data_IF_116885544335
#
_entry.id   IF_116885544335
#
_cell.length_a   1.000
_cell.length_b   1.000
_cell.length_c   1.000
_cell.angle_alpha   90.00
_cell.angle_beta   90.00
_cell.angle_gamma   90.00
#
_symmetry.space_group_name_H-M   'P 1'
#
loop_
_entity.id
_entity.type
_entity.pdbx_description
1 polymer ?
#
# COMPACT_ATOMS: atom_id res chain seq x y z
N UNK A 1 -8.09 6.69 -34.87
CA UNK A 1 -7.29 5.66 -33.85
C UNK A 1 -7.64 6.71 -32.83
N UNK A 2 -7.05 7.95 -32.71
CA UNK A 2 -6.65 8.77 -31.58
C UNK A 2 -8.43 8.75 -30.47
N UNK A 3 -9.12 9.24 -31.52
CA UNK A 3 -10.45 9.86 -30.99
C UNK A 3 -11.29 8.49 -30.16
N UNK A 4 -11.34 7.61 -31.25
CA UNK A 4 -11.58 6.33 -30.66
C UNK A 4 -11.35 5.95 -28.69
N UNK A 5 -9.87 5.85 -29.03
CA UNK A 5 -9.52 6.18 -27.42
C UNK A 5 -10.03 6.75 -26.51
N UNK A 6 -10.26 8.04 -26.86
CA UNK A 6 -10.85 9.01 -26.11
C UNK A 6 -12.21 9.15 -25.53
N UNK A 7 -12.83 8.55 -26.65
CA UNK A 7 -14.12 8.13 -26.60
C UNK A 7 -14.50 6.50 -25.61
N UNK A 8 -13.30 5.87 -25.40
CA UNK A 8 -12.95 5.29 -24.47
C UNK A 8 -13.35 5.10 -23.11
N UNK A 9 -12.16 6.39 -23.22
CA UNK A 9 -11.87 6.95 -21.75
C UNK A 9 -13.12 7.60 -21.14
N UNK A 10 -13.91 7.93 -22.30
CA UNK A 10 -15.36 8.45 -21.68
C UNK A 10 -16.12 7.57 -20.96
N UNK A 11 -16.29 6.72 -21.93
CA UNK A 11 -17.36 5.70 -21.82
C UNK A 11 -16.56 4.82 -20.14
N UNK A 12 -15.30 5.18 -19.87
CA UNK A 12 -15.11 4.22 -18.64
C UNK A 12 -15.26 5.18 -17.38
N UNK A 13 -15.58 6.71 -17.35
CA UNK A 13 -15.95 7.24 -16.74
C UNK A 13 -17.83 7.78 -16.36
N UNK A 14 -18.15 7.12 -17.24
CA UNK A 14 -19.79 6.94 -16.92
C UNK A 14 -19.97 6.15 -15.97
N UNK A 15 -19.74 4.95 -15.53
CA UNK A 15 -19.81 4.03 -14.29
C UNK A 15 -19.93 5.12 -13.10
N UNK A 16 -20.57 4.47 -12.33
CA UNK A 16 -20.82 4.86 -11.09
C UNK A 16 -21.02 3.86 -9.97
N UNK A 17 -19.78 3.94 -8.97
CA UNK A 17 -19.78 2.94 -8.27
C UNK A 17 -20.62 2.53 -6.97
N UNK A 18 -21.14 1.79 -7.32
CA UNK A 18 -22.56 1.87 -5.82
C UNK A 18 -22.69 1.11 -4.44
N UNK A 19 -21.72 2.18 -3.30
CA UNK A 19 -21.64 1.75 -2.41
C UNK A 19 -21.98 2.49 -1.48
N UNK A 20 -22.26 1.86 0.25
CA UNK A 20 -22.71 2.32 0.72
C UNK A 20 -21.61 4.07 1.50
N UNK A 21 -22.16 4.49 2.38
CA UNK A 21 -21.51 5.72 2.90
C UNK A 21 -20.09 5.79 3.50
N UNK A 22 -20.51 4.84 4.43
CA UNK A 22 -18.84 4.26 5.09
C UNK A 22 -18.25 3.78 4.24
N UNK A 23 -18.68 3.06 2.92
CA UNK A 23 -17.29 2.26 2.53
C UNK A 23 -17.23 3.32 1.26
N UNK A 24 -17.63 4.47 1.04
CA UNK A 24 -17.11 5.64 0.19
C UNK A 24 -16.06 6.48 0.99
N UNK A 25 -16.16 6.56 2.33
CA UNK A 25 -14.92 7.04 3.65
C UNK A 25 -13.77 6.67 2.76
N UNK A 26 -13.78 4.94 2.51
CA UNK A 26 -12.58 3.95 2.51
C UNK A 26 -12.00 4.24 0.62
N UNK A 27 -12.70 4.77 0.30
CA UNK A 27 -12.39 4.82 -1.25
C UNK A 27 -12.70 6.21 -1.86
N UNK A 28 -12.80 7.28 -1.08
CA UNK A 28 -12.98 8.28 -1.33
C UNK A 28 -11.76 9.20 -2.43
N UNK A 29 -12.49 9.71 -3.52
CA UNK A 29 -11.84 10.07 -4.62
C UNK A 29 -11.55 8.89 -6.06
N UNK A 30 -12.32 7.63 -5.70
CA UNK A 30 -12.22 6.41 -6.44
C UNK A 30 -13.40 6.42 -7.30
N UNK A 31 -13.52 6.25 -8.34
CA UNK A 31 -15.10 6.07 -9.36
C UNK A 31 -15.28 4.57 -9.35
N UNK A 32 -14.43 4.18 -9.91
CA UNK A 32 -14.18 2.53 -10.30
C UNK A 32 -12.86 2.20 -10.56
N UNK A 33 -12.49 1.47 -10.25
CA UNK A 33 -11.24 0.06 -10.68
C UNK A 33 -10.85 -0.08 -11.75
N UNK A 34 -11.49 0.74 -13.03
CA UNK A 34 -11.42 0.16 -14.13
C UNK A 34 -9.58 0.80 -14.92
N UNK A 35 -9.06 -0.34 -14.71
CA UNK A 35 -7.85 0.26 -15.25
C UNK A 35 -7.22 -0.69 -16.69
N UNK A 36 -6.21 0.28 -16.93
CA UNK A 36 -5.59 -0.12 -18.46
C UNK A 36 -3.94 0.09 -17.93
N UNK A 37 -3.27 -1.10 -18.01
CA UNK A 37 -1.75 -0.93 -18.44
C UNK A 37 -0.84 -1.37 -19.68
N UNK A 38 -0.08 -0.42 -19.56
CA UNK A 38 0.59 0.08 -20.57
C UNK A 38 2.24 -0.35 -20.66
N UNK A 39 2.96 -1.07 -21.82
CA UNK A 39 4.42 -1.08 -21.68
C UNK A 39 4.78 -2.21 -21.10
N UNK A 40 5.98 -2.37 -20.08
CA UNK A 40 6.30 -3.68 -19.74
C UNK A 40 6.77 -4.49 -20.61
N UNK A 41 7.39 -5.64 -20.31
CA UNK A 41 7.57 -7.13 -21.00
C UNK A 41 7.00 -7.80 -21.65
N UNK A 42 6.43 -8.05 -22.92
CA UNK A 42 5.83 -9.58 -23.26
C UNK A 42 6.32 -10.34 -22.82
N UNK A 43 5.70 -11.71 -23.04
CA UNK A 43 5.62 -13.06 -23.03
C UNK A 43 7.45 -13.67 -23.56
N UNK A 44 7.38 -13.20 -24.52
CA UNK A 44 8.79 -13.50 -25.43
C UNK A 44 10.00 -12.56 -24.77
N UNK A 45 9.84 -11.65 -23.80
CA UNK A 45 11.03 -10.57 -23.01
C UNK A 45 11.24 -9.42 -24.06
N UNK A 46 10.23 -9.40 -25.13
CA UNK A 46 10.34 -8.47 -25.90
C UNK A 46 9.40 -6.72 -25.16
N UNK A 47 10.11 -5.85 -25.50
CA UNK A 47 9.35 -4.28 -25.38
C UNK A 47 7.79 -4.64 -25.68
N UNK A 48 7.04 -4.27 -24.91
CA UNK A 48 5.56 -3.94 -24.72
C UNK A 48 4.98 -2.59 -25.43
N UNK A 49 5.71 -1.78 -25.50
CA UNK A 49 5.65 -0.73 -26.07
C UNK A 49 5.28 -0.60 -27.49
N UNK A 50 3.94 0.28 -27.88
CA UNK A 50 3.47 -0.05 -29.33
C UNK A 50 2.60 1.35 -29.73
N UNK A 51 2.15 1.86 -30.91
CA UNK A 51 1.30 3.17 -31.08
C UNK A 51 0.38 3.31 -29.98
N UNK A 52 -0.43 1.86 -29.63
CA UNK A 52 -1.65 2.17 -28.77
C UNK A 52 -1.25 2.86 -27.38
N UNK A 53 0.23 2.11 -26.98
CA UNK A 53 0.70 3.07 -25.33
C UNK A 53 0.45 4.39 -25.69
N UNK A 54 1.24 4.64 -27.12
CA UNK A 54 1.48 6.60 -27.01
C UNK A 54 -0.07 6.95 -26.85
N UNK A 55 -0.97 6.54 -27.49
CA UNK A 55 -1.80 7.01 -27.43
C UNK A 55 -3.15 6.92 -26.13
N UNK A 56 -2.99 6.13 -25.25
CA UNK A 56 -3.85 5.49 -24.35
C UNK A 56 -2.86 7.34 -23.37
N UNK A 57 -1.29 7.02 -23.46
CA UNK A 57 -0.94 8.65 -22.42
C UNK A 57 -1.93 9.93 -23.04
N UNK A 58 -1.45 10.39 -24.25
CA UNK A 58 -1.71 11.26 -24.90
C UNK A 58 -3.83 11.32 -24.56
N UNK A 59 -4.49 10.22 -24.92
CA UNK A 59 -6.12 10.31 -24.33
C UNK A 59 -6.03 10.95 -22.39
N UNK A 60 -5.29 10.14 -21.80
CA UNK A 60 -5.23 10.52 -20.22
C UNK A 60 -4.73 11.98 -20.32
N UNK A 61 -3.74 12.82 -21.14
CA UNK A 61 -3.49 14.15 -20.96
C UNK A 61 -4.60 14.83 -21.13
N UNK A 62 -5.30 14.39 -22.72
CA UNK A 62 -6.47 15.08 -22.89
C UNK A 62 -7.82 15.36 -22.64
N UNK A 63 -8.42 13.79 -22.14
CA UNK A 63 -9.45 13.91 -21.62
C UNK A 63 -9.81 13.82 -20.07
N UNK A 64 -8.59 13.93 -19.00
CA UNK A 64 -8.30 14.23 -17.67
C UNK A 64 -9.62 13.62 -17.14
N UNK A 65 -9.80 12.29 -17.27
CA UNK A 65 -11.18 11.70 -16.62
C UNK A 65 -10.55 10.79 -15.65
N UNK A 66 -11.19 10.68 -14.45
CA UNK A 66 -10.67 9.69 -13.39
C UNK A 66 -10.58 8.44 -13.90
N UNK A 67 -11.32 7.50 -15.02
CA UNK A 67 -10.71 6.45 -15.26
C UNK A 67 -10.66 6.05 -16.99
N UNK A 68 -9.97 5.64 -17.02
CA UNK A 68 -9.41 4.55 -16.39
C UNK A 68 -8.20 4.98 -15.98
N UNK A 69 -7.89 4.25 -14.71
CA UNK A 69 -6.98 4.16 -14.37
C UNK A 69 -5.64 3.74 -14.96
N UNK A 70 -4.74 5.00 -15.43
CA UNK A 70 -3.48 4.27 -16.27
C UNK A 70 -2.50 3.45 -15.28
N UNK A 71 -2.05 2.75 -15.97
CA UNK A 71 -0.67 2.32 -14.95
C UNK A 71 0.38 1.60 -16.34
N UNK A 72 1.32 2.36 -15.84
CA UNK A 72 2.56 2.07 -16.97
C UNK A 72 4.01 0.71 -16.25
N UNK A 73 4.11 0.09 -16.79
CA UNK A 73 5.08 -0.85 -16.31
C UNK A 73 5.91 -0.08 -17.31
N UNK A 74 7.44 -0.26 -16.75
CA UNK A 74 8.59 0.54 -16.53
C UNK A 74 9.80 -0.88 -16.64
N UNK A 75 10.57 -0.97 -17.36
CA UNK A 75 11.94 -1.58 -17.39
C UNK A 75 12.88 -0.73 -17.55
N UNK A 76 13.89 -1.76 -17.21
CA UNK A 76 15.48 -0.80 -17.30
C UNK A 76 15.68 -0.57 -18.41
N UNK A 77 15.72 -1.23 -19.44
CA UNK A 77 15.66 -1.25 -20.96
C UNK A 77 14.89 -0.43 -21.81
N UNK A 78 13.29 0.58 -21.22
CA UNK A 78 12.25 0.90 -21.74
C UNK A 78 13.04 1.96 -23.00
N UNK A 79 12.18 2.08 -24.11
CA UNK A 79 12.87 3.06 -25.23
C UNK A 79 12.80 4.73 -24.16
N UNK A 80 13.36 5.50 -24.57
CA UNK A 80 13.39 6.56 -23.60
C UNK A 80 12.08 7.60 -23.79
N UNK A 81 12.17 7.07 -25.30
CA UNK A 81 10.63 8.59 -25.19
C UNK A 81 9.48 7.19 -25.04
N UNK A 82 9.18 6.50 -24.24
CA UNK A 82 8.38 5.83 -23.38
C UNK A 82 8.51 6.33 -22.17
N UNK A 83 9.61 6.35 -21.51
CA UNK A 83 9.43 7.59 -20.28
C UNK A 83 9.52 8.54 -20.25
N UNK A 84 9.91 9.51 -21.33
CA UNK A 84 10.20 10.80 -21.74
C UNK A 84 8.53 10.95 -21.47
N UNK A 85 7.63 10.37 -22.56
CA UNK A 85 6.45 10.81 -22.44
C UNK A 85 5.72 10.38 -20.96
N UNK A 86 5.85 9.50 -20.26
CA UNK A 86 5.50 9.03 -19.15
C UNK A 86 5.45 9.83 -18.36
N UNK A 87 7.01 11.06 -18.33
CA UNK A 87 7.37 11.89 -16.96
C UNK A 87 6.78 13.31 -17.80
N UNK A 88 6.20 13.08 -18.44
CA UNK A 88 5.43 14.39 -19.66
C UNK A 88 3.76 14.21 -19.28
N UNK A 89 3.37 13.53 -18.74
CA UNK A 89 1.68 12.97 -18.44
C UNK A 89 2.12 13.26 -17.16
N UNK A 90 3.19 12.96 -16.23
CA UNK A 90 3.17 13.23 -14.86
C UNK A 90 3.08 14.54 -14.16
N UNK A 91 3.99 15.58 -15.16
CA UNK A 91 4.14 16.98 -15.32
C UNK A 91 2.80 17.93 -15.74
N UNK A 92 1.99 17.02 -15.85
CA UNK A 92 0.07 17.66 -16.09
C UNK A 92 -0.30 17.47 -14.44
N UNK A 93 -0.43 16.98 -13.51
CA UNK A 93 -0.53 16.96 -12.26
C UNK A 93 -1.99 16.28 -12.25
N UNK A 94 -2.49 15.34 -13.58
CA UNK A 94 -3.57 15.07 -12.95
C UNK A 94 -3.81 13.45 -12.30
N UNK A 95 -2.54 13.40 -11.81
CA UNK A 95 -1.95 12.10 -10.53
C UNK A 95 -1.81 10.39 -11.30
N UNK A 96 -1.71 10.93 -12.91
CA UNK A 96 -1.65 9.61 -14.21
C UNK A 96 -0.22 9.80 -14.38
N UNK A 97 0.44 8.20 -15.20
CA UNK A 97 -0.11 7.23 -14.87
C UNK A 97 0.52 7.39 -13.15
N UNK A 98 0.00 5.78 -12.61
CA UNK A 98 1.16 5.11 -11.75
C UNK A 98 1.95 4.13 -12.64
N UNK A 99 3.14 4.51 -11.71
CA UNK A 99 4.46 3.97 -12.43
C UNK A 99 4.83 2.76 -11.79
N UNK A 100 5.00 1.56 -12.53
CA UNK A 100 5.34 -0.15 -11.40
C UNK A 100 6.83 -0.27 -12.20
N UNK A 101 7.54 -0.83 -11.61
CA UNK A 101 8.62 -1.57 -12.02
C UNK A 101 8.31 -2.89 -12.69
N UNK A 102 8.31 -3.23 -14.04
CA UNK A 102 8.04 -4.02 -14.41
C UNK A 102 8.62 -5.42 -13.53
N UNK A 103 10.19 -5.43 -14.00
CA UNK A 103 10.50 -6.78 -13.41
C UNK A 103 10.20 -6.96 -11.89
N UNK A 104 10.12 -5.83 -10.65
CA UNK A 104 9.40 -6.40 -9.46
C UNK A 104 7.75 -6.80 -9.62
N UNK A 105 7.29 -6.43 -10.40
CA UNK A 105 5.46 -7.07 -10.42
C UNK A 105 5.85 -8.35 -10.89
N UNK A 106 6.81 -8.63 -11.85
CA UNK A 106 7.20 -9.89 -12.10
C UNK A 106 7.09 -11.20 -10.95
N UNK A 107 8.52 -10.50 -10.93
CA UNK A 107 9.59 -11.34 -9.34
C UNK A 107 7.92 -11.42 -7.91
N UNK A 108 7.03 -10.50 -7.71
CA UNK A 108 5.53 -10.42 -6.77
C UNK A 108 5.09 -12.05 -7.43
N UNK A 109 4.61 -11.83 -8.85
CA UNK A 109 3.92 -12.85 -9.25
C UNK A 109 4.24 -14.14 -9.06
N UNK A 110 5.66 -14.57 -9.39
CA UNK A 110 6.79 -15.88 -9.06
C UNK A 110 6.47 -15.65 -7.52
N UNK A 111 6.77 -15.05 -7.07
CA UNK A 111 6.84 -15.36 -5.52
C UNK A 111 5.36 -16.23 -5.12
N UNK A 112 4.27 -15.84 -5.81
CA UNK A 112 2.98 -16.14 -5.49
C UNK A 112 2.59 -17.41 -5.96
N UNK A 113 3.82 -18.10 -7.15
CA UNK A 113 3.08 -19.06 -7.17
C UNK A 113 3.15 -18.66 -8.84
N UNK A 114 2.39 -18.17 -9.60
CA UNK A 114 2.47 -17.88 -11.22
C UNK A 114 3.47 -18.47 -11.82
N UNK A 115 3.20 -19.65 -12.68
CA UNK A 115 4.22 -19.99 -13.96
C UNK A 115 5.19 -18.41 -14.94
N UNK A 116 6.03 -18.54 -15.03
CA UNK A 116 6.86 -17.09 -15.65
C UNK A 116 6.17 -16.94 -16.82
N UNK A 117 5.79 -17.62 -17.97
CA UNK A 117 4.63 -16.94 -19.20
C UNK A 117 4.02 -16.20 -18.66
N UNK A 118 3.08 -16.69 -17.81
CA UNK A 118 1.38 -15.91 -17.35
C UNK A 118 2.31 -14.97 -16.36
N UNK A 119 3.47 -14.86 -15.30
CA UNK A 119 3.62 -13.86 -14.65
C UNK A 119 4.20 -12.76 -15.56
N UNK A 120 4.69 -13.03 -16.70
CA UNK A 120 5.39 -12.22 -17.84
C UNK A 120 4.43 -11.06 -17.95
N UNK A 121 3.29 -11.73 -18.19
CA UNK A 121 1.92 -11.14 -19.01
C UNK A 121 0.91 -10.38 -18.00
N UNK A 122 1.62 -9.85 -16.62
CA UNK A 122 0.98 -9.24 -15.98
C UNK A 122 0.42 -7.95 -16.19
N UNK A 123 -0.26 -7.64 -15.38
CA UNK A 123 -1.84 -5.93 -15.74
C UNK A 123 -2.09 -5.38 -13.86
N UNK A 124 -1.71 -4.38 -14.18
CA UNK A 124 -2.37 -3.65 -12.68
C UNK A 124 -3.75 -3.80 -12.65
N UNK A 125 -4.30 -4.76 -11.08
CA UNK A 125 -5.32 -4.14 -10.86
C UNK A 125 -5.66 -3.18 -9.73
N UNK A 126 -6.52 -2.30 -9.65
CA UNK A 126 -6.73 -0.95 -8.91
C UNK A 126 -5.49 -0.49 -8.92
N UNK A 127 -4.98 0.26 -7.91
CA UNK A 127 -4.10 0.82 -7.64
C UNK A 127 -2.25 0.50 -8.10
N UNK A 128 -2.40 -0.80 -7.07
CA UNK A 128 -1.16 -1.32 -6.82
C UNK A 128 -0.72 -2.96 -7.39
N UNK A 129 -1.61 -3.72 -7.48
CA UNK A 129 -1.57 -5.06 -7.23
C UNK A 129 -1.77 -5.79 -8.31
N UNK A 130 -0.37 -6.44 -8.93
CA UNK A 130 -0.30 -6.97 -10.51
C UNK A 130 -1.04 -8.25 -9.98
N UNK A 131 -1.68 -8.33 -11.26
CA UNK A 131 -2.74 -9.56 -11.08
C UNK A 131 -2.83 -10.04 -13.26
N UNK A 132 -3.10 -11.27 -12.72
CA UNK A 132 -2.93 -11.91 -14.06
C UNK A 132 -4.39 -12.57 -14.05
N UNK A 133 -5.19 -12.75 -15.73
CA UNK A 133 -6.18 -12.77 -16.67
C UNK A 133 -6.73 -14.41 -15.91
N UNK A 134 -6.38 -15.11 -15.50
CA UNK A 134 -6.32 -16.53 -15.02
C UNK A 134 -6.64 -16.63 -13.48
N UNK A 135 -6.54 -15.61 -12.91
CA UNK A 135 -6.19 -15.48 -11.61
C UNK A 135 -7.84 -15.46 -10.63
N UNK A 136 -8.06 -16.32 -9.64
CA UNK A 136 -9.52 -15.88 -8.65
C UNK A 136 -9.20 -14.62 -7.93
N UNK A 137 -10.21 -14.11 -7.56
CA UNK A 137 -9.77 -13.13 -6.98
C UNK A 137 -9.72 -13.19 -5.36
N UNK A 138 -10.12 -12.01 -4.38
CA UNK A 138 -9.33 -11.69 -3.51
C UNK A 138 -7.77 -10.99 -2.99
N UNK A 139 -8.02 -9.93 -4.34
CA UNK A 139 -7.09 -9.18 -4.42
C UNK A 139 -6.65 -8.43 -2.93
N UNK A 140 -7.64 -7.68 -2.30
CA UNK A 140 -7.79 -6.96 -1.14
C UNK A 140 -9.15 -7.63 -0.17
N UNK A 141 -8.67 -8.59 0.72
CA UNK A 141 -9.67 -9.47 1.69
C UNK A 141 -10.00 -8.55 2.77
N UNK A 142 -8.97 -7.69 3.09
CA UNK A 142 -9.18 -7.30 4.65
C UNK A 142 -8.38 -5.83 4.69
N UNK A 143 -8.13 -4.87 5.30
CA UNK A 143 -7.45 -3.59 5.43
C UNK A 143 -6.76 -3.64 7.21
N UNK A 144 -5.86 -4.06 7.18
CA UNK A 144 -5.24 -4.59 8.92
C UNK A 144 -4.96 -2.91 9.44
N UNK A 145 -5.34 -2.17 10.38
CA UNK A 145 -4.96 -0.94 10.74
C UNK A 145 -3.44 -1.56 12.03
N UNK A 146 -2.24 -1.23 11.40
CA UNK A 146 -1.01 -1.31 12.18
C UNK A 146 -1.18 -0.36 13.72
N UNK A 147 -1.37 0.50 13.44
CA UNK A 147 -1.21 1.34 14.95
C UNK A 147 -2.05 0.66 15.92
N UNK A 148 -3.53 0.20 15.54
CA UNK A 148 -4.37 -0.34 16.56
C UNK A 148 -3.18 -1.78 17.65
N UNK A 149 -2.58 -2.38 16.70
CA UNK A 149 -1.32 -3.45 17.38
C UNK A 149 -0.48 -2.30 18.69
N UNK A 150 -0.23 -1.39 18.12
CA UNK A 150 0.66 -0.60 19.45
C UNK A 150 -0.17 0.37 20.31
N UNK A 151 -1.49 0.64 20.31
CA UNK A 151 -2.67 1.23 21.11
C UNK A 151 -2.42 -0.39 21.70
N UNK A 152 -3.04 -1.43 21.41
CA UNK A 152 -3.45 -2.18 22.21
C UNK A 152 -2.21 -2.94 23.65
N UNK A 153 -1.14 -2.69 22.40
CA UNK A 153 0.35 -2.87 23.44
C UNK A 153 0.24 -2.16 24.65
N UNK A 154 -0.23 -0.78 24.26
CA UNK A 154 0.57 0.56 25.10
C UNK A 154 -0.34 0.26 25.86
N UNK A 155 -1.82 0.19 26.27
CA UNK A 155 -3.10 0.48 26.63
C UNK A 155 -3.95 -0.97 26.98
N UNK A 156 -2.80 -1.97 27.79
CA UNK A 156 -3.18 -3.49 28.05
C UNK A 156 -5.05 -4.52 26.97
N UNK A 157 -4.57 -4.03 26.06
CA UNK A 157 -5.57 -4.16 24.97
C UNK A 157 -6.76 -3.53 24.86
N UNK A 158 -7.02 -1.79 25.94
CA UNK A 158 -7.96 -1.49 25.60
C UNK A 158 -7.63 -0.34 24.38
N UNK A 159 -8.98 -0.39 23.83
CA UNK A 159 -8.67 0.92 22.46
C UNK A 159 -8.97 2.82 23.62
N UNK A 160 -8.07 3.49 23.01
CA UNK A 160 -8.16 4.58 23.51
C UNK A 160 -9.37 5.34 22.97
N UNK A 161 -10.21 5.24 21.99
CA UNK A 161 -11.11 5.50 21.49
C UNK A 161 -12.32 5.52 22.00
N UNK A 162 -12.60 4.16 22.25
CA UNK A 162 -14.33 3.59 22.73
C UNK A 162 -13.98 2.99 24.23
N UNK A 163 -12.87 2.96 24.81
CA UNK A 163 -12.65 2.08 26.03
C UNK A 163 -12.83 0.69 26.15
N UNK A 164 -13.22 0.33 24.98
CA UNK A 164 -13.57 -1.21 25.01
C UNK A 164 -12.73 -2.00 24.68
N UNK A 165 -12.22 -3.22 25.58
CA UNK A 165 -11.09 -4.66 25.01
C UNK A 165 -11.25 -4.75 23.54
N UNK A 166 -10.19 -4.64 22.83
CA UNK A 166 -10.02 -4.90 21.86
C UNK A 166 -9.12 -5.97 21.44
N UNK A 167 -7.95 -5.84 22.16
CA UNK A 167 -7.02 -6.56 22.03
C UNK A 167 -6.80 -7.81 23.16
N UNK A 168 -5.64 -8.63 23.40
CA UNK A 168 -5.36 -9.51 24.02
C UNK A 168 -4.81 -8.51 25.50
N UNK A 169 -4.95 -9.41 26.54
CA UNK A 169 -4.50 -8.96 28.21
C UNK A 169 -3.02 -8.26 27.63
N UNK A 170 -2.46 -7.34 28.48
CA UNK A 170 -1.05 -7.16 28.47
C UNK A 170 -0.49 -6.54 29.81
N UNK A 171 0.29 -6.58 30.31
CA UNK A 171 1.04 -6.26 31.46
C UNK A 171 0.52 -4.36 31.33
N UNK A 172 0.45 -3.38 32.45
CA UNK A 172 0.90 -1.96 32.05
C UNK A 172 2.03 -1.43 31.20
N UNK A 173 1.71 -0.31 31.08
CA UNK A 173 2.66 0.34 30.35
C UNK A 173 4.27 0.52 30.85
N UNK A 174 3.87 0.91 32.24
CA UNK A 174 4.35 1.48 33.06
C UNK A 174 5.77 0.03 33.90
N UNK A 175 5.49 -0.86 33.57
CA UNK A 175 5.44 -2.61 33.88
C UNK A 175 7.07 -3.50 32.96
N UNK A 176 7.09 -2.45 31.69
CA UNK A 176 7.47 -2.34 30.35
C UNK A 176 8.79 -2.25 30.31
N UNK A 177 9.97 -2.87 30.95
CA UNK A 177 11.34 -1.96 31.68
C UNK A 177 12.44 -2.20 31.02
N UNK A 178 12.09 -3.08 29.36
CA UNK A 178 12.96 -2.44 28.12
C UNK A 178 12.43 -2.58 26.73
N UNK A 179 13.01 -2.04 26.06
CA UNK A 179 12.79 -1.91 24.23
C UNK A 179 12.01 -3.35 24.09
N UNK A 180 12.50 -4.39 23.99
CA UNK A 180 11.86 -5.84 23.89
C UNK A 180 11.08 -6.17 24.67
N UNK A 181 10.31 -5.79 25.68
CA UNK A 181 9.41 -5.76 26.71
C UNK A 181 7.87 -4.82 25.76
N UNK A 182 7.92 -4.05 25.00
CA UNK A 182 7.58 -3.02 24.23
C UNK A 182 7.29 -3.94 22.58
N UNK A 183 8.36 -4.41 22.30
CA UNK A 183 8.19 -5.02 20.65
C UNK A 183 7.58 -6.06 20.86
N UNK A 184 7.67 -6.96 22.06
CA UNK A 184 7.26 -8.29 22.50
C UNK A 184 5.70 -8.37 22.64
N UNK A 185 5.19 -7.04 23.49
CA UNK A 185 3.85 -6.60 23.51
C UNK A 185 3.13 -6.19 22.23
N UNK A 186 3.92 -5.47 21.18
CA UNK A 186 3.36 -5.24 20.25
C UNK A 186 3.21 -6.20 19.05
N UNK A 187 4.21 -7.61 18.97
CA UNK A 187 3.98 -7.98 17.97
C UNK A 187 2.90 -9.08 18.94
N UNK A 188 2.46 -9.81 19.62
CA UNK A 188 1.43 -10.23 20.27
C UNK A 188 0.47 -9.74 19.85
N UNK A 189 -0.17 -8.41 19.95
CA UNK A 189 -1.14 -7.47 19.34
C UNK A 189 -1.48 -7.96 18.18
N UNK A 190 0.11 -7.60 17.46
CA UNK A 190 -0.07 -7.30 15.65
C UNK A 190 -0.35 -8.83 15.27
N UNK A 191 -0.10 -10.19 15.98
CA UNK A 191 0.33 -11.52 15.48
C UNK A 191 -1.75 -11.94 15.60
N UNK A 192 -2.44 -11.41 16.45
CA UNK A 192 -3.43 -11.28 17.19
C UNK A 192 -4.63 -10.81 15.76
N UNK A 193 -4.09 -9.15 15.37
CA UNK A 193 -5.23 -8.82 14.16
C UNK A 193 -4.64 -9.49 13.00
N UNK A 194 -3.17 -10.17 12.90
CA UNK A 194 -3.47 -10.73 11.85
C UNK A 194 -4.03 -12.22 11.81
N UNK A 195 -3.98 -12.80 12.44
CA UNK A 195 -5.40 -14.09 12.84
C UNK A 195 -6.39 -13.51 12.87
N UNK A 196 -7.29 -12.74 13.56
CA UNK A 196 -8.56 -12.33 12.96
C UNK A 196 -8.91 -12.02 11.89
N UNK A 197 -7.84 -11.14 10.88
CA UNK A 197 -7.68 -10.92 9.45
C UNK A 197 -8.22 -12.12 8.60
N UNK A 198 -7.59 -13.45 9.05
CA UNK A 198 -7.19 -14.71 8.89
C UNK A 198 -8.72 -14.95 8.22
N UNK A 199 -9.21 -15.52 9.98
CA UNK A 199 -10.46 -16.23 10.06
C UNK A 199 -11.70 -15.16 9.39
N UNK A 200 -11.65 -14.09 9.32
CA UNK A 200 -12.45 -12.98 8.27
C UNK A 200 -12.78 -13.41 7.29
N UNK A 201 -11.78 -13.71 6.78
CA UNK A 201 -11.21 -13.63 5.17
C UNK A 201 -12.00 -15.40 4.87
N UNK A 202 -11.34 -15.96 5.48
CA UNK A 202 -12.06 -17.73 5.31
C UNK A 202 -13.08 -18.30 5.56
N UNK A 203 -14.46 -17.07 6.59
CA UNK A 203 -15.47 -17.16 6.39
C UNK A 203 -16.05 -16.20 5.42
N UNK A 204 -15.58 -15.45 5.07
CA UNK A 204 -16.41 -14.44 3.59
C UNK A 204 -16.29 -15.40 2.21
N UNK A 205 -14.87 -16.31 2.25
CA UNK A 205 -14.33 -16.58 0.87
C UNK A 205 -15.71 -18.10 1.42
N UNK A 206 -15.90 -18.88 2.39
CA UNK A 206 -16.99 -20.11 2.55
C UNK A 206 -18.45 -19.61 2.06
N UNK A 207 -18.89 -18.15 2.75
CA UNK A 207 -20.37 -17.45 1.64
C UNK A 207 -19.99 -17.37 0.24
N UNK A 208 -18.84 -16.62 0.02
CA UNK A 208 -18.91 -15.94 -1.16
C UNK A 208 -18.82 -17.44 -2.15
N UNK A 209 -18.30 -18.66 -1.34
CA UNK A 209 -18.60 -19.62 -2.55
C UNK A 209 -19.82 -20.45 -2.74
N UNK A 210 -20.57 -20.52 -1.37
CA UNK A 210 -22.10 -21.19 -1.78
C UNK A 210 -23.11 -19.76 -1.72
N UNK A 211 -22.61 -18.22 -1.65
CA UNK A 211 -24.26 -17.23 -1.70
C UNK A 211 -23.86 -16.70 -2.80
N UNK A 212 -22.76 -16.34 -3.70
CA UNK A 212 -22.70 -15.28 -4.58
C UNK A 212 -21.92 -15.81 -5.42
N UNK A 213 -22.28 -16.98 -6.21
CA UNK A 213 -21.68 -17.42 -7.86
C UNK A 213 -21.79 -15.94 -8.63
N UNK A 214 -20.94 -16.35 -9.43
CA UNK A 214 -20.67 -15.33 -10.47
C UNK A 214 -20.57 -15.81 -11.77
N UNK A 215 -21.53 -16.20 -12.35
CA UNK A 215 -21.04 -17.17 -13.78
C UNK A 215 -20.48 -16.36 -15.28
N UNK A 216 -21.75 -15.15 -14.84
CA UNK A 216 -21.40 -14.39 -16.30
C UNK A 216 -19.49 -14.11 -16.03
N UNK A 217 -19.17 -13.80 -15.28
CA UNK A 217 -17.76 -13.27 -14.91
C UNK A 217 -16.46 -14.57 -14.89
N UNK A 218 -16.70 -15.90 -14.28
CA UNK A 218 -16.89 -17.15 -14.30
C UNK A 218 -16.18 -17.08 -15.86
N UNK A 219 -17.34 -17.36 -16.96
CA UNK A 219 -16.88 -17.65 -18.47
C UNK A 219 -16.14 -16.64 -18.97
N UNK A 220 -15.64 -15.49 -18.36
CA UNK A 220 -14.30 -14.72 -18.54
C UNK A 220 -13.40 -14.86 -18.33
N UNK A 221 -13.32 -15.46 -17.46
CA UNK A 221 -11.96 -16.35 -16.67
C UNK A 221 -11.42 -17.49 -17.11
N UNK A 222 -10.44 -17.47 -17.35
CA UNK A 222 -9.59 -18.99 -18.03
C UNK A 222 -9.68 -19.98 -17.24
N UNK A 223 -9.72 -21.13 -17.66
CA UNK A 223 -10.08 -22.35 -16.84
C UNK A 223 -11.55 -22.72 -15.89
N UNK A 224 -12.01 -21.78 -15.85
CA UNK A 224 -14.06 -21.74 -15.05
C UNK A 224 -14.70 -22.67 -15.84
N UNK A 225 -14.31 -22.49 -17.39
CA UNK A 225 -15.18 -23.05 -17.89
C UNK A 225 -14.98 -24.43 -18.32
N UNK A 226 -13.29 -25.26 -18.75
CA UNK A 226 -13.14 -25.81 -18.60
C UNK A 226 -12.71 -26.71 -17.35
N UNK A 227 -12.97 -26.60 -15.92
CA UNK A 227 -13.10 -27.32 -14.71
C UNK A 227 -14.85 -27.40 -14.29
N UNK A 228 -15.42 -26.45 -14.99
CA UNK A 228 -17.18 -26.87 -14.85
C UNK A 228 -17.52 -25.64 -13.56
N UNK A 229 -16.47 -25.18 -12.94
CA UNK A 229 -16.81 -24.49 -11.45
C UNK A 229 -16.95 -23.00 -11.34
N UNK A 230 -17.55 -22.10 -10.92
CA UNK A 230 -17.50 -20.58 -10.89
C UNK A 230 -16.20 -20.31 -10.04
N UNK A 231 -15.86 -18.81 -10.35
CA UNK A 231 -14.40 -18.50 -10.10
C UNK A 231 -14.79 -18.71 -8.38
N UNK A 232 -15.77 -18.02 -7.44
CA UNK A 232 -15.84 -18.24 -6.30
C UNK A 232 -15.58 -19.97 -5.66
N UNK A 233 -16.16 -20.75 -6.36
CA UNK A 233 -15.51 -22.31 -6.26
C UNK A 233 -14.13 -22.60 -6.31
N UNK A 234 -13.13 -21.91 -6.87
CA UNK A 234 -11.99 -22.54 -7.58
C UNK A 234 -12.14 -22.58 -8.73
N UNK A 235 -12.37 -21.94 -9.72
CA UNK A 235 -12.56 -22.56 -10.51
C UNK A 235 -11.30 -21.80 -12.15
N UNK A 236 -11.09 -20.92 -11.21
CA UNK A 236 -9.90 -20.23 -12.11
C UNK A 236 -8.25 -21.12 -12.31
N UNK A 237 -7.44 -20.64 -13.08
CA UNK A 237 -6.26 -21.21 -12.98
C UNK A 237 -5.67 -21.25 -11.84
N UNK A 238 -5.39 -20.15 -11.30
CA UNK A 238 -4.67 -19.57 -10.33
C UNK A 238 -5.47 -19.24 -9.35
N UNK A 239 -5.06 -20.14 -8.08
CA UNK A 239 -6.06 -19.91 -6.62
C UNK A 239 -5.16 -19.13 -5.47
N UNK A 240 -4.48 -18.01 -6.19
CA UNK A 240 -3.21 -17.32 -5.56
C UNK A 240 -2.86 -16.80 -4.00
N UNK A 241 -4.43 -17.05 -3.67
CA UNK A 241 -4.83 -16.95 -1.92
C UNK A 241 -5.29 -15.40 -1.61
N UNK A 242 -6.03 -15.04 -0.87
CA UNK A 242 -6.15 -14.16 -0.14
C UNK A 242 -5.04 -13.16 0.14
N UNK A 243 -5.77 -11.15 -0.22
CA UNK A 243 -4.24 -10.58 -0.01
C UNK A 243 -4.63 -9.63 1.41
N UNK A 244 -4.09 -9.79 2.72
CA UNK A 244 -4.20 -9.04 3.83
C UNK A 244 -3.28 -7.37 3.76
N UNK A 245 -4.12 -6.63 3.55
CA UNK A 245 -3.45 -4.97 3.76
C UNK A 245 -3.13 -4.34 4.81
N UNK A 246 -1.73 -4.24 5.00
CA UNK A 246 -1.03 -3.39 6.01
C UNK A 246 -1.16 -1.79 5.59
N UNK A 247 -1.96 -1.33 7.09
CA UNK A 247 -2.44 0.43 7.17
C UNK A 247 -1.27 0.93 8.01
N UNK A 248 -0.49 1.88 7.64
CA UNK A 248 -0.07 2.50 8.83
C UNK A 248 1.37 2.07 9.37
N UNK A 249 2.31 1.67 8.32
CA UNK A 249 3.87 0.97 8.49
C UNK A 249 4.39 2.09 9.38
N UNK A 250 4.72 3.66 8.27
CA UNK A 250 5.81 4.66 8.85
C UNK A 250 4.92 5.18 10.44
N UNK A 251 3.76 5.14 10.47
CA UNK A 251 3.21 5.81 11.59
C UNK A 251 3.49 4.93 13.14
N UNK A 252 3.71 3.38 13.10
CA UNK A 252 4.43 2.15 13.62
C UNK A 252 5.75 2.67 13.54
N UNK A 253 6.83 1.83 12.70
CA UNK A 253 7.61 2.35 12.59
C UNK A 253 8.67 3.71 13.76
N UNK A 254 7.83 4.73 12.98
CA UNK A 254 8.27 6.11 14.28
C UNK A 254 7.43 6.38 15.27
N UNK A 255 6.87 5.10 15.91
CA UNK A 255 6.13 5.22 17.34
C UNK A 255 7.09 3.92 18.09
N UNK A 256 7.64 2.63 17.40
CA UNK A 256 8.54 2.34 18.02
C UNK A 256 9.70 2.82 18.19
N UNK A 257 10.56 3.93 17.22
CA UNK A 257 11.59 4.39 16.61
C UNK A 257 11.56 5.55 18.10
N UNK A 258 10.17 5.99 18.58
CA UNK A 258 10.15 7.26 19.43
C UNK A 258 10.17 6.69 20.68
N UNK A 259 9.73 5.54 21.08
CA UNK A 259 9.33 4.58 22.14
C UNK A 259 11.08 4.06 22.64
N UNK A 260 11.80 3.52 21.58
CA UNK A 260 13.26 3.54 21.80
C UNK A 260 14.33 4.62 22.44
N UNK A 261 13.90 5.43 21.40
CA UNK A 261 14.77 6.60 21.93
C UNK A 261 14.60 7.54 22.65
N UNK A 262 13.28 7.87 23.55
CA UNK A 262 12.73 8.72 24.12
C UNK A 262 12.69 7.51 25.34
N UNK A 263 12.55 6.95 25.62
CA UNK A 263 12.75 6.04 26.89
C UNK A 263 13.56 5.42 27.33
N UNK A 264 14.25 4.58 26.30
CA UNK A 264 15.26 3.46 26.58
C UNK A 264 16.57 4.12 26.23
N UNK A 265 16.73 5.50 25.07
CA UNK A 265 18.11 5.60 25.25
C UNK A 265 18.46 7.26 26.25
N UNK A 266 17.68 8.11 25.11
CA UNK A 266 17.82 8.96 26.26
C UNK A 266 17.13 9.26 27.59
N UNK A 267 15.94 8.78 27.89
CA UNK A 267 15.76 9.09 29.58
C UNK A 267 14.99 9.85 29.84
N UNK A 268 14.35 10.43 28.28
CA UNK A 268 13.42 11.67 28.50
C UNK A 268 12.15 11.88 29.61
N UNK A 269 11.74 11.01 29.38
CA UNK A 269 10.59 9.70 30.48
C UNK A 269 10.67 8.11 30.18
N UNK A 270 9.79 7.76 31.62
CA UNK A 270 9.81 6.60 32.00
C UNK A 270 8.12 6.19 30.78
N UNK A 271 8.19 4.72 30.47
CA UNK A 271 7.16 4.35 30.06
C UNK A 271 5.31 4.63 30.49
N UNK A 272 5.40 5.08 32.00
CA UNK A 272 4.44 4.94 33.17
C UNK A 272 3.89 6.56 32.09
N UNK A 273 4.90 7.21 31.71
CA UNK A 273 4.76 8.80 31.73
C UNK A 273 4.07 8.80 30.17
N UNK A 274 4.90 8.09 29.13
CA UNK A 274 4.70 7.96 27.53
C UNK A 274 3.32 7.29 28.03
N UNK A 275 2.67 6.81 28.50
CA UNK A 275 1.03 5.92 28.32
C UNK A 275 0.21 7.37 28.85
N UNK A 276 0.84 7.53 30.45
CA UNK A 276 -0.54 8.75 30.28
C UNK A 276 -0.62 9.97 29.27
N UNK A 277 0.56 10.45 28.63
CA UNK A 277 0.66 11.41 27.56
C UNK A 277 -0.04 10.93 26.39
N UNK A 278 -0.54 9.58 25.79
CA UNK A 278 -1.05 8.94 25.12
C UNK A 278 -3.01 8.73 25.46
N UNK A 279 -3.00 8.33 26.56
CA UNK A 279 -4.31 8.61 27.19
C UNK A 279 -4.79 10.07 27.11
N UNK A 280 -3.90 10.83 27.78
CA UNK A 280 -4.39 12.29 27.91
C UNK A 280 -4.61 13.39 26.55
N UNK A 281 -4.48 11.98 24.94
CA UNK A 281 -3.94 12.86 23.45
C UNK A 281 -3.24 13.46 23.69
N UNK A 282 -1.50 13.82 24.30
CA UNK A 282 -1.11 14.85 24.70
C UNK A 282 -1.21 15.68 25.42
N UNK A 283 -2.33 16.14 25.92
CA UNK A 283 -2.60 17.21 26.81
C UNK A 283 -1.67 17.18 28.00
N UNK A 284 -1.28 18.66 28.10
CA UNK A 284 -0.36 18.40 29.22
C UNK A 284 0.69 18.03 29.25
N UNK A 285 1.41 17.06 27.91
CA UNK A 285 2.51 16.95 27.74
C UNK A 285 3.34 17.37 25.97
N UNK A 286 3.29 18.83 25.84
CA UNK A 286 3.60 19.22 24.43
C UNK A 286 4.74 19.34 24.53
N UNK A 287 5.68 19.68 25.54
CA UNK A 287 7.10 19.70 25.25
C UNK A 287 7.70 17.99 24.73
N UNK A 288 6.81 17.05 25.42
CA UNK A 288 7.38 15.59 24.93
C UNK A 288 7.16 15.13 23.96
N UNK A 289 5.49 16.01 23.41
CA UNK A 289 5.16 15.55 21.87
C UNK A 289 6.01 16.04 21.04
N UNK A 290 6.42 17.08 21.01
CA UNK A 290 7.34 17.76 20.35
C UNK A 290 8.88 17.30 20.12
N UNK A 291 9.11 16.55 21.50
CA UNK A 291 10.48 15.63 21.43
C UNK A 291 10.17 14.20 20.73
N UNK A 292 8.81 13.82 20.59
CA UNK A 292 8.28 12.62 20.08
C UNK A 292 8.11 12.73 19.06
N UNK A 293 7.93 13.89 18.13
CA UNK A 293 7.97 14.63 16.78
C UNK A 293 8.99 14.65 15.99
N UNK A 294 10.46 14.88 17.07
CA UNK A 294 11.69 15.00 16.84
C UNK A 294 12.51 14.12 16.36
N UNK A 295 12.01 12.70 16.83
CA UNK A 295 12.62 11.54 16.95
C UNK A 295 12.65 11.78 15.32
N UNK A 296 14.15 10.50 15.10
CA UNK A 296 13.82 9.83 13.56
C UNK A 296 12.54 9.17 13.04
N UNK A 297 12.35 9.33 11.94
CA UNK A 297 11.11 9.32 10.94
C UNK A 297 11.83 8.17 10.42
N UNK A 298 10.81 7.61 9.25
CA UNK A 298 10.55 6.34 8.09
C UNK A 298 10.65 7.44 6.98
N UNK A 299 11.37 7.36 6.15
CA UNK A 299 10.99 8.38 4.76
C UNK A 299 12.25 8.95 4.84
N UNK A 300 13.15 9.28 5.52
CA UNK A 300 14.50 10.31 5.57
C UNK A 300 16.14 9.23 5.64
N UNK A 301 15.78 8.29 5.04
CA UNK A 301 17.17 7.42 4.92
C UNK A 301 17.78 7.14 5.69
N UNK A 302 17.01 6.96 6.98
CA UNK A 302 17.51 6.73 8.41
C UNK A 302 17.13 5.16 8.72
N UNK A 303 18.79 4.61 9.01
CA UNK A 303 18.63 3.07 9.49
C UNK A 303 18.34 2.95 9.99
N UNK A 304 18.27 4.10 11.69
CA UNK A 304 17.37 3.59 13.24
C UNK A 304 16.50 3.30 13.05
N UNK A 305 15.47 4.15 12.08
CA UNK A 305 13.47 3.66 11.66
C UNK A 305 13.70 2.97 10.50
N UNK A 306 14.41 2.85 9.71
CA UNK A 306 13.80 2.28 8.36
C UNK A 306 14.44 0.64 8.38
N UNK A 307 15.00 0.51 9.70
CA UNK A 307 15.18 -0.67 10.23
C UNK A 307 14.25 -1.43 11.51
N UNK A 308 13.54 -0.96 11.66
CA UNK A 308 12.20 -0.55 12.56
C UNK A 308 11.08 -1.62 11.49
N UNK A 309 11.07 -0.24 10.38
CA UNK A 309 10.24 -0.77 9.24
C UNK A 309 10.38 -2.17 8.17
N UNK A 310 11.34 -1.93 7.86
CA UNK A 310 12.16 -3.16 7.63
C UNK A 310 11.36 -4.52 8.39
N UNK A 311 11.90 -5.07 9.74
CA UNK A 311 11.24 -5.62 10.50
C UNK A 311 9.75 -5.93 10.63
N UNK A 312 9.39 -5.19 10.88
CA UNK A 312 7.47 -5.12 11.09
C UNK A 312 6.75 -5.49 9.47
N UNK A 313 7.49 -5.02 8.65
CA UNK A 313 7.07 -5.34 7.22
C UNK A 313 7.54 -6.94 7.12
N UNK A 314 8.53 -7.16 6.98
CA UNK A 314 9.13 -8.75 7.16
C UNK A 314 8.26 -9.68 7.89
N UNK A 315 7.63 -9.05 8.73
CA UNK A 315 6.97 -10.15 10.64
C UNK A 315 5.62 -10.33 10.48
N UNK A 316 4.88 -8.94 9.16
CA UNK A 316 3.68 -8.98 8.89
C UNK A 316 3.54 -10.31 7.48
N UNK A 317 4.64 -10.12 6.16
CA UNK A 317 4.40 -11.39 5.54
C UNK A 317 4.59 -12.68 6.42
N UNK A 318 5.46 -12.99 7.05
CA UNK A 318 6.02 -14.33 7.28
C UNK A 318 4.80 -15.11 8.62
N UNK A 319 3.97 -13.71 9.14
CA UNK A 319 2.79 -14.00 10.30
C UNK A 319 1.52 -14.43 9.27
N UNK A 320 1.30 -13.75 8.35
CA UNK A 320 0.69 -13.94 6.88
C UNK A 320 0.34 -15.22 6.33
N UNK A 321 1.71 -15.11 5.50
CA UNK A 321 1.80 -16.34 4.51
C UNK A 321 2.06 -17.50 5.03
N UNK A 322 1.60 -17.62 6.91
CA UNK A 322 1.83 -19.30 7.15
C UNK A 322 0.59 -20.16 6.86
N UNK A 323 -0.45 -19.21 6.79
CA UNK A 323 -1.65 -19.49 6.56
C UNK A 323 -2.27 -19.90 5.18
N UNK A 324 -3.09 -20.72 5.20
CA UNK A 324 -4.07 -21.16 3.65
C UNK A 324 -4.94 -20.72 3.94
N UNK A 325 -5.58 -20.54 2.69
CA UNK A 325 -7.20 -20.36 2.41
C UNK A 325 -7.81 -21.53 1.98
N UNK A 326 -9.32 -21.39 1.59
CA UNK A 326 -10.44 -22.43 1.32
C UNK A 326 -10.00 -23.66 0.33
N UNK A 327 -8.98 -22.95 -0.35
CA UNK A 327 -8.57 -23.37 -1.79
C UNK A 327 -7.00 -24.10 -1.45
N UNK A 328 -6.52 -23.99 -0.21
CA UNK A 328 -4.85 -24.57 0.57
C UNK A 328 -4.30 -23.25 -0.06
N UNK A 329 -4.53 -22.28 -0.76
CA UNK A 329 -2.66 -21.41 -1.06
C UNK A 329 -2.89 -20.34 -0.21
N UNK A 330 -1.34 -20.45 -0.10
CA UNK A 330 -1.02 -19.37 1.43
C UNK A 330 -2.07 -17.52 1.18
N UNK A 331 -1.91 -17.45 2.42
CA UNK A 331 -2.07 -15.79 2.41
C UNK A 331 -1.17 -15.05 2.16
N UNK A 332 -1.59 -13.54 1.43
CA UNK A 332 -0.38 -12.92 0.81
C UNK A 332 -0.56 -11.27 1.56
N UNK A 333 0.29 -10.58 1.17
CA UNK A 333 0.42 -9.23 1.71
C UNK A 333 0.15 -7.99 0.81
N UNK A 334 0.21 -6.96 1.43
CA UNK A 334 -0.11 -5.41 0.53
C UNK A 334 0.20 -4.46 1.11
N UNK A 335 1.09 -3.31 0.73
CA UNK A 335 0.83 -2.49 1.39
C UNK A 335 0.29 -1.13 0.60
N UNK A 336 -1.10 -1.11 0.07
CA UNK A 336 -1.65 -0.36 -0.21
C UNK A 336 -3.11 0.45 0.38
N UNK A 337 -2.71 1.60 1.18
CA UNK A 337 -4.11 2.04 1.34
C UNK A 337 -5.05 3.11 1.04
N UNK A 338 -5.02 3.03 -0.58
CA UNK A 338 -5.83 3.98 -0.77
C UNK A 338 -6.04 5.06 -0.70
N UNK A 339 -7.94 5.81 0.31
CA UNK A 339 -7.77 6.56 1.16
C UNK A 339 -8.18 5.86 2.65
N UNK A 340 -7.37 4.44 3.02
CA UNK A 340 -8.48 4.08 4.04
C UNK A 340 -7.24 4.10 5.52
N UNK A 341 -6.50 5.19 5.25
CA UNK A 341 -5.00 5.85 5.98
C UNK A 341 -6.08 6.70 6.78
N UNK A 342 -7.25 7.40 6.47
CA UNK A 342 -7.84 8.43 7.12
C UNK A 342 -8.71 7.82 8.01
N UNK A 343 -9.93 7.09 7.29
CA UNK A 343 -10.92 6.24 8.29
C UNK A 343 -10.37 5.84 9.57
N UNK A 344 -9.37 4.64 8.90
CA UNK A 344 -8.17 4.26 9.82
C UNK A 344 -7.52 4.82 11.43
N UNK A 345 -6.83 6.10 11.09
CA UNK A 345 -6.50 6.75 11.84
C UNK A 345 -7.91 7.63 12.39
N UNK A 346 -9.11 7.68 11.92
CA UNK A 346 -10.02 8.40 12.70
C UNK A 346 -10.64 7.54 14.05
N UNK A 347 -10.10 6.25 14.03
CA UNK A 347 -10.87 5.04 15.11
C UNK A 347 -9.30 4.90 16.19
N UNK A 348 -7.87 5.52 15.97
CA UNK A 348 -6.51 5.47 16.28
C UNK A 348 -6.73 6.16 17.19
N UNK A 349 -6.19 5.93 18.36
CA UNK A 349 -5.74 6.68 19.36
C UNK A 349 -4.52 7.34 19.20
N UNK A 350 -4.23 8.54 19.83
CA UNK A 350 -2.44 9.24 20.01
C UNK A 350 -1.99 7.81 20.09
N UNK A 351 -0.35 8.51 19.21
CA UNK A 351 0.87 6.90 19.01
C UNK A 351 2.23 7.93 19.38
N UNK A 352 3.06 7.02 20.29
CA UNK A 352 4.32 7.52 20.49
C UNK A 352 4.93 8.33 19.84
N UNK A 353 4.48 8.35 18.06
CA UNK A 353 5.66 9.49 17.82
C UNK A 353 4.87 10.80 17.43
N UNK A 354 3.87 11.15 17.92
CA UNK A 354 3.51 12.41 18.61
C UNK A 354 1.77 12.46 17.32
N UNK A 355 1.42 11.45 17.28
CA UNK A 355 0.16 11.82 16.48
C UNK A 355 -0.88 11.53 17.45
N UNK A 356 -1.80 12.71 17.16
CA UNK A 356 -2.85 12.79 18.00
C UNK A 356 -4.16 11.79 17.71
N UNK A 357 -5.33 11.74 18.52
CA UNK A 357 -6.37 11.30 18.43
C UNK A 357 -7.18 11.33 17.23
N UNK A 358 -7.35 10.44 16.45
CA UNK A 358 -8.04 10.73 15.14
C UNK A 358 -7.68 10.78 13.73
N UNK A 359 -6.37 11.63 14.25
CA UNK A 359 -5.33 12.20 13.04
C UNK A 359 -5.76 11.09 11.85
N UNK A 360 -5.41 11.00 10.53
CA UNK A 360 -4.74 10.02 9.95
C UNK A 360 -3.64 9.41 10.01
N UNK A 361 -3.79 7.94 9.59
CA UNK A 361 -2.26 7.14 9.95
C UNK A 361 -1.70 7.34 8.84
N UNK A 362 -0.45 6.23 7.88
CA UNK A 362 0.03 6.37 6.98
C UNK A 362 -0.44 5.26 5.90
N UNK A 363 -0.35 6.06 5.28
CA UNK A 363 -0.26 4.95 4.04
C UNK A 363 0.71 4.24 3.16
N UNK A 364 0.13 2.45 2.21
CA UNK A 364 1.26 2.32 1.69
C UNK A 364 2.68 1.62 2.29
N UNK A 365 3.71 2.01 1.82
CA UNK A 365 5.07 1.92 2.20
C UNK A 365 5.38 3.91 1.93
N UNK A 366 4.46 4.80 1.98
CA UNK A 366 4.86 5.97 1.81
C UNK A 366 5.67 6.55 3.18
N UNK A 367 6.09 7.53 3.50
CA UNK A 367 6.35 8.32 5.02
C UNK A 367 4.76 8.58 5.33
N UNK A 368 4.98 9.18 6.73
CA UNK A 368 4.23 9.77 7.68
C UNK A 368 3.96 11.28 7.35
N UNK A 369 2.87 11.77 6.47
CA UNK A 369 2.49 13.09 6.19
C UNK A 369 3.54 14.03 6.94
N UNK A 370 3.69 14.81 6.02
CA UNK A 370 4.83 15.74 6.79
C UNK A 370 6.40 15.80 7.60
N UNK A 371 6.53 13.99 7.51
CA UNK A 371 7.69 13.50 8.47
C UNK A 371 8.96 13.31 7.51
N UNK A 372 8.71 13.46 6.13
CA UNK A 372 9.86 13.49 5.26
C UNK A 372 10.57 14.66 4.76
N UNK A 373 11.31 15.00 5.82
CA UNK A 373 11.79 16.50 6.16
C UNK A 373 12.76 16.52 5.11
N UNK A 374 13.32 15.32 4.38
CA UNK A 374 14.82 15.20 3.86
C UNK A 374 14.34 15.66 2.37
N UNK A 375 14.87 14.87 1.20
CA UNK A 375 14.76 14.89 0.06
C UNK A 375 13.72 13.75 -0.47
N UNK A 376 12.97 14.17 -1.35
CA UNK A 376 12.22 13.12 -2.31
C UNK A 376 12.89 11.91 -2.32
N UNK A 377 14.44 11.56 -3.03
CA UNK A 377 15.15 10.82 -2.74
C UNK A 377 15.69 9.51 -1.51
N UNK A 378 15.40 10.57 -0.77
CA UNK A 378 15.41 9.62 0.57
C UNK A 378 14.25 8.98 0.64
N UNK A 379 13.15 9.71 0.93
CA UNK A 379 11.49 9.07 0.68
C UNK A 379 11.76 7.62 -0.02
N UNK A 380 12.31 7.64 -0.96
CA UNK A 380 12.42 6.74 -2.22
C UNK A 380 13.34 5.90 -1.61
N UNK A 381 14.49 6.11 -1.17
CA UNK A 381 15.52 4.51 -0.67
C UNK A 381 14.65 4.14 0.74
N UNK A 382 14.15 4.90 1.71
CA UNK A 382 13.64 4.21 2.80
C UNK A 382 12.45 3.21 2.56
N UNK A 383 11.78 3.72 1.21
CA UNK A 383 11.07 2.29 0.34
C UNK A 383 11.24 1.82 0.44
N UNK A 384 12.56 1.54 -0.70
CA UNK A 384 13.34 0.56 -1.43
C UNK A 384 13.93 -0.41 -0.48
N UNK A 385 14.31 -0.16 0.54
CA UNK A 385 15.04 -1.09 1.87
C UNK A 385 13.93 -2.01 2.16
N UNK A 386 12.39 -1.68 1.99
CA UNK A 386 11.50 -3.23 1.91
C UNK A 386 11.88 -4.23 1.18
N UNK A 387 11.61 -5.38 1.21
CA UNK A 387 12.02 -6.28 0.65
C UNK A 387 10.40 -6.36 -0.44
N UNK A 388 9.96 -5.32 -1.39
CA UNK A 388 8.81 -5.21 -1.90
C UNK A 388 8.46 -6.53 -2.58
N UNK A 389 9.50 -7.50 -3.22
CA UNK A 389 9.06 -8.92 -4.00
C UNK A 389 8.23 -9.71 -3.38
N UNK A 390 7.94 -9.72 -1.82
CA UNK A 390 7.52 -10.90 -1.12
C UNK A 390 6.15 -10.31 -0.87
N UNK A 391 5.49 -9.25 -0.96
CA UNK A 391 4.30 -8.75 -0.46
C UNK A 391 4.05 -8.83 -2.19
N UNK A 392 3.18 -9.64 -2.11
CA UNK A 392 2.12 -9.75 -4.18
C UNK A 392 1.35 -9.24 -4.34
N UNK A 393 1.04 -8.81 -2.95
CA UNK A 393 -0.62 -7.83 -3.38
C UNK A 393 -0.15 -6.40 -4.00
N UNK A 394 0.76 -6.01 -3.68
CA UNK A 394 1.25 -4.75 -4.39
C UNK A 394 1.80 -3.91 -2.82
N UNK A 395 2.65 -3.13 -3.84
CA UNK A 395 3.02 -1.79 -2.52
C UNK A 395 3.34 -0.35 -2.94
N UNK A 396 2.37 0.71 -2.36
CA UNK A 396 1.97 1.80 -2.95
C UNK A 396 3.34 2.55 -2.04
N UNK A 397 3.65 3.46 -3.27
CA UNK A 397 4.14 4.80 -3.01
C UNK A 397 4.04 6.36 -3.57
N UNK A 398 3.49 7.11 -2.35
CA UNK A 398 3.23 7.87 -3.37
C UNK A 398 4.13 9.21 -2.76
N UNK A 399 4.46 10.21 -3.42
CA UNK A 399 5.54 11.44 -3.33
C UNK A 399 4.60 12.54 -4.11
N UNK A 400 4.50 13.66 -3.23
CA UNK A 400 4.12 14.62 -3.74
C UNK A 400 5.32 15.74 -4.02
N UNK A 401 5.30 16.36 -5.40
CA UNK A 401 6.38 17.50 -5.86
C UNK A 401 5.86 18.72 -6.28
N UNK A 402 6.38 19.64 -6.25
CA UNK A 402 6.22 21.01 -6.36
C UNK A 402 6.03 20.95 -8.37
N UNK A 403 5.00 21.11 -8.71
CA UNK A 403 4.80 21.52 -10.11
C UNK A 403 6.21 22.35 -10.98
N UNK A 404 6.87 22.82 -10.09
CA UNK A 404 7.90 24.22 -10.60
C UNK A 404 9.16 22.83 -10.83
N UNK A 405 9.24 21.39 -10.18
CA UNK A 405 10.38 20.73 -10.39
C UNK A 405 10.24 20.08 -11.76
N UNK A 406 9.17 19.51 -12.53
CA UNK A 406 8.78 18.72 -13.27
C UNK A 406 7.95 19.75 -14.40
N UNK A 407 8.24 21.04 -14.57
CA UNK A 407 7.62 21.90 -15.58
C UNK A 407 8.36 21.71 -17.02
N UNK A 408 9.68 22.09 -16.49
CA UNK A 408 10.80 21.84 -17.98
C UNK A 408 11.07 20.52 -17.99
N UNK A 409 11.52 20.66 -19.38
CA UNK A 409 12.18 19.39 -20.00
C UNK A 409 13.33 18.38 -19.06
N UNK A 410 14.00 19.47 -18.68
CA UNK A 410 15.03 19.12 -17.71
C UNK A 410 14.58 18.64 -16.39
N UNK A 411 13.53 19.04 -15.76
CA UNK A 411 12.83 18.80 -14.31
C UNK A 411 12.08 17.15 -14.85
N UNK A 412 11.43 17.05 -16.46
CA UNK A 412 11.07 15.79 -16.30
C UNK A 412 12.41 14.45 -16.47
N UNK A 413 13.18 15.07 -17.25
CA UNK A 413 14.48 13.85 -17.50
C UNK A 413 14.97 13.60 -15.94
N UNK A 414 14.90 14.39 -15.04
CA UNK A 414 15.11 14.17 -13.83
C UNK A 414 14.17 13.51 -13.41
N UNK A 415 12.91 13.49 -13.84
CA UNK A 415 12.18 12.77 -12.77
C UNK A 415 12.16 11.32 -13.25
N UNK A 416 12.75 11.24 -14.96
CA UNK A 416 12.81 9.93 -15.38
C UNK A 416 14.36 9.05 -15.09
N UNK A 417 14.85 9.76 -14.23
CA UNK A 417 16.10 9.18 -13.65
C UNK A 417 15.99 8.74 -11.92
N UNK A 418 14.70 9.69 -11.58
CA UNK A 418 14.53 9.45 -10.43
C UNK A 418 13.71 7.67 -10.36
N UNK A 419 12.89 7.95 -11.22
CA UNK A 419 11.71 6.75 -11.52
C UNK A 419 12.98 5.17 -11.72
N UNK A 420 13.78 5.45 -12.61
CA UNK A 420 15.16 4.46 -12.82
C UNK A 420 15.88 4.13 -11.67
N UNK A 421 16.25 5.21 -11.18
CA UNK A 421 16.89 4.71 -9.80
C UNK A 421 16.45 4.05 -8.91
N UNK A 422 14.94 4.53 -8.30
CA UNK A 422 14.13 3.95 -7.54
C UNK A 422 13.70 2.12 -7.58
N UNK A 423 13.36 1.89 -9.04
CA UNK A 423 13.85 0.74 -9.38
C UNK A 423 14.57 -0.34 -9.85
N UNK A 424 15.73 0.24 -9.63
CA UNK A 424 16.90 -0.16 -9.74
C UNK A 424 16.88 -0.90 -7.75
N UNK A 425 16.87 0.24 -7.19
CA UNK A 425 16.81 -0.69 -5.95
C UNK A 425 15.85 -0.98 -5.29
N UNK A 426 14.61 -1.89 -6.23
CA UNK A 426 13.84 -2.34 -6.13
C UNK A 426 12.81 -2.27 -5.75
N UNK A 427 12.05 -0.97 -5.60
CA UNK A 427 10.88 -0.59 -5.28
C UNK A 427 9.87 -1.17 -6.94
N UNK A 428 8.81 -1.24 -6.29
CA UNK A 428 7.47 -1.87 -6.75
C UNK A 428 6.64 -0.67 -7.61
N UNK A 429 6.37 0.45 -6.84
CA UNK A 429 5.50 1.61 -7.20
C UNK A 429 5.97 2.68 -6.98
N UNK A 430 5.63 3.75 -8.23
CA UNK A 430 5.68 4.90 -7.49
C UNK A 430 4.28 6.26 -8.34
N UNK A 431 3.66 7.08 -7.68
CA UNK A 431 3.34 7.81 -8.20
C UNK A 431 3.28 8.98 -7.61
N UNK A 432 3.44 10.36 -8.66
CA UNK A 432 3.62 11.05 -7.93
C UNK A 432 2.63 12.39 -7.91
N UNK A 433 2.12 12.92 -7.05
CA UNK A 433 1.32 13.95 -6.93
C UNK A 433 1.95 15.36 -7.38
N UNK A 434 1.90 15.83 -8.85
CA UNK A 434 2.28 17.07 -8.57
C UNK A 434 1.62 18.40 -8.54
N UNK A 435 1.88 18.74 -7.54
CA UNK A 435 0.92 20.21 -6.96
C UNK A 435 1.40 21.59 -7.18
N UNK A 436 0.79 22.78 -7.41
CA UNK A 436 1.58 23.77 -7.32
C UNK A 436 1.73 23.96 -5.08
N UNK A 437 2.17 24.94 -4.86
CA UNK A 437 2.83 25.56 -3.37
C UNK A 437 1.61 25.86 -3.26
N UNK A 438 0.08 26.63 -3.99
CA UNK A 438 -0.70 27.71 -3.95
C UNK A 438 -1.70 26.86 -3.72
N UNK A 439 -1.87 25.59 -3.63
CA UNK A 439 -3.21 24.93 -3.41
C UNK A 439 -3.32 24.19 -2.57
#
# INVERSE_FOLDING_TARGET
AQELIEALWLKYSEWVWTISSNTADYFAGYNQFQNLTVGGKKRDGSDGTNPITYMALKATEEVKTHQPGLSVRVQADCPKEFLDAVCHLVAQGTGFPAIHSDAVGYQMLLNAGYEPDDARDWNNCGCVVPHFRKTGEWTAAVNMNFGSAMEYALNQGYSLMTGEKMGLDEKPAGEMTSFDDVKNAFYKQFDNLCRHSIILTIEAQRLHKEMVPRPFLSSCIEHCMESGKDLSQGGAKYNVGPVITGIGLAVVANSLAAVKKLVFEDQVCDMQTLAKALQANWEGFDDLREQAKACPKYGNDDRYVDDIAIEVANHFYHEIHQYRDIFGSPFNTAFMGISNYIPMGRVLGATPCGRKNGEPSSEGVSPFVGTDTSTPLAAMRSAAKLNQEIHSGGTLLNLRLDHNLVATKRGQANLGAMVQTLFSLGAFHVQFNCISSEV
#
